data_IF_739350028964
#
_entry.id   IF_739350028964
#
_cell.length_a   1.000
_cell.length_b   1.000
_cell.length_c   1.000
_cell.angle_alpha   90.00
_cell.angle_beta   90.00
_cell.angle_gamma   90.00
#
_symmetry.space_group_name_H-M   'P 1'
#
loop_
_entity.id
_entity.type
_entity.pdbx_description
1 polymer ?
#
# COMPACT_ATOMS: atom_id res chain seq x y z
N UNK A 1 2.82 -22.34 -88.74
CA UNK A 1 2.02 -22.17 -88.52
C UNK A 1 2.10 -23.07 -87.00
N UNK A 2 1.74 -22.99 -85.98
CA UNK A 2 1.84 -23.62 -84.37
C UNK A 2 0.48 -22.58 -83.64
N UNK A 3 -0.36 -22.77 -83.46
CA UNK A 3 -1.08 -21.77 -82.40
C UNK A 3 -0.79 -22.55 -80.92
N UNK A 4 -0.78 -21.32 -80.20
CA UNK A 4 -0.91 -21.78 -78.38
C UNK A 4 -2.05 -22.25 -78.56
N UNK A 5 -1.89 -23.73 -77.97
CA UNK A 5 -3.05 -24.22 -77.23
C UNK A 5 -3.79 -23.72 -76.15
N UNK A 6 -5.01 -22.67 -76.23
CA UNK A 6 -6.07 -22.04 -75.41
C UNK A 6 -6.48 -23.00 -74.28
N UNK A 7 -6.54 -23.97 -74.41
CA UNK A 7 -7.07 -25.32 -73.53
C UNK A 7 -5.59 -25.16 -71.79
N UNK A 8 -4.18 -25.17 -72.78
CA UNK A 8 -3.20 -24.82 -71.52
C UNK A 8 -3.60 -23.27 -70.65
N UNK A 9 -3.95 -22.11 -71.24
CA UNK A 9 -4.33 -21.17 -70.60
C UNK A 9 -5.66 -21.08 -69.71
N UNK A 10 -6.69 -22.00 -70.29
CA UNK A 10 -7.85 -22.22 -69.19
C UNK A 10 -7.35 -23.07 -67.95
N UNK A 11 -7.16 -24.11 -68.41
CA UNK A 11 -6.27 -24.86 -66.95
C UNK A 11 -5.63 -24.18 -66.18
N UNK A 12 -4.22 -23.62 -66.20
CA UNK A 12 -3.85 -21.93 -65.94
C UNK A 12 -4.82 -21.41 -65.13
N UNK A 13 -5.96 -20.98 -65.76
CA UNK A 13 -6.58 -19.58 -64.92
C UNK A 13 -7.74 -20.81 -64.27
N UNK A 14 -8.28 -21.92 -64.63
CA UNK A 14 -8.99 -23.00 -63.80
C UNK A 14 -7.93 -23.62 -62.38
N UNK A 15 -6.74 -23.55 -62.43
CA UNK A 15 -5.98 -23.54 -61.55
C UNK A 15 -5.53 -22.76 -60.83
N UNK A 16 -5.49 -20.88 -61.37
CA UNK A 16 -5.60 -19.67 -60.56
C UNK A 16 -6.32 -19.76 -59.49
N UNK A 17 -7.52 -19.84 -60.58
CA UNK A 17 -9.04 -20.04 -59.39
C UNK A 17 -9.33 -20.33 -58.26
N UNK A 18 -9.00 -21.86 -58.32
CA UNK A 18 -9.02 -22.89 -57.04
C UNK A 18 -8.30 -22.16 -56.30
N UNK A 19 -6.84 -21.96 -56.49
CA UNK A 19 -6.24 -21.60 -54.69
C UNK A 19 -6.90 -20.04 -54.58
N UNK A 20 -7.86 -19.95 -54.18
CA UNK A 20 -8.00 -18.91 -53.12
C UNK A 20 -7.64 -19.19 -51.81
N UNK A 21 -6.38 -19.47 -51.45
CA UNK A 21 -5.78 -19.34 -50.47
C UNK A 21 -6.06 -18.50 -50.02
N UNK A 22 -6.95 -18.56 -48.38
CA UNK A 22 -7.18 -17.50 -48.02
C UNK A 22 -6.19 -16.99 -47.20
N UNK A 23 -6.01 -15.65 -46.44
CA UNK A 23 -4.97 -15.55 -45.57
C UNK A 23 -4.70 -16.09 -44.50
N UNK A 24 -5.69 -16.65 -44.05
CA UNK A 24 -6.12 -17.31 -42.73
C UNK A 24 -5.42 -18.95 -43.12
N UNK A 25 -5.00 -19.35 -44.59
CA UNK A 25 -4.55 -20.82 -44.88
C UNK A 25 -3.35 -20.77 -45.24
N UNK A 26 -2.11 -19.22 -44.41
CA UNK A 26 -0.74 -19.48 -44.51
C UNK A 26 -0.15 -19.87 -43.14
N UNK A 27 0.72 -20.60 -43.26
CA UNK A 27 1.89 -20.79 -42.22
C UNK A 27 1.59 -19.98 -41.04
N UNK A 28 2.07 -20.09 -39.51
CA UNK A 28 1.52 -19.01 -38.31
C UNK A 28 2.56 -18.19 -38.41
N UNK A 29 4.04 -18.92 -39.27
CA UNK A 29 5.31 -18.04 -39.19
C UNK A 29 5.61 -16.81 -40.28
N UNK A 30 4.77 -17.11 -41.14
CA UNK A 30 4.06 -16.92 -42.90
C UNK A 30 3.88 -15.40 -42.19
N UNK A 31 2.76 -15.71 -41.53
CA UNK A 31 1.80 -14.58 -41.12
C UNK A 31 2.58 -13.35 -40.06
N UNK A 32 3.37 -14.05 -38.78
CA UNK A 32 4.39 -13.34 -38.34
C UNK A 32 5.08 -12.62 -38.76
N UNK A 33 5.91 -12.96 -39.70
CA UNK A 33 6.49 -11.89 -40.86
C UNK A 33 5.57 -11.21 -41.54
N UNK A 34 4.56 -11.00 -42.18
CA UNK A 34 3.57 -10.07 -42.48
C UNK A 34 3.34 -9.25 -41.63
N UNK A 35 2.88 -9.98 -40.30
CA UNK A 35 2.72 -8.63 -38.99
C UNK A 35 3.84 -8.19 -39.02
N UNK A 36 4.91 -8.47 -39.18
CA UNK A 36 6.15 -7.81 -38.49
C UNK A 36 6.23 -6.79 -39.43
N UNK A 37 6.21 -7.12 -40.93
CA UNK A 37 6.43 -5.97 -41.86
C UNK A 37 5.49 -4.78 -41.64
N UNK A 38 3.93 -4.97 -40.73
CA UNK A 38 3.42 -4.34 -41.10
C UNK A 38 2.96 -3.35 -39.55
N UNK A 39 3.69 -2.44 -39.50
CA UNK A 39 4.41 -1.52 -38.09
C UNK A 39 3.25 -0.67 -37.31
N UNK A 40 2.12 -0.62 -38.29
CA UNK A 40 0.66 0.05 -37.65
C UNK A 40 -0.39 -0.33 -37.19
N UNK A 41 -0.58 -0.41 -36.33
CA UNK A 41 -1.81 -1.13 -35.36
C UNK A 41 -2.90 -0.71 -36.44
N UNK A 42 -3.10 -0.06 -36.64
CA UNK A 42 -4.49 0.02 -37.28
C UNK A 42 -4.60 -1.06 -39.15
N UNK A 43 -3.68 -1.19 -39.22
CA UNK A 43 -3.53 -2.26 -40.80
C UNK A 43 -3.75 -3.61 -40.00
N UNK A 44 -2.41 -3.91 -38.40
CA UNK A 44 -2.99 -4.90 -38.28
C UNK A 44 -4.11 -5.32 -37.47
N UNK A 45 -5.41 -4.39 -36.92
CA UNK A 45 -6.47 -4.49 -36.23
C UNK A 45 -7.28 -4.77 -37.75
N UNK A 46 -7.28 -4.36 -38.73
CA UNK A 46 -7.93 -5.12 -39.81
C UNK A 46 -7.96 -6.30 -40.33
N UNK A 47 -6.72 -6.60 -39.85
CA UNK A 47 -6.24 -7.95 -40.27
C UNK A 47 -6.75 -9.14 -39.10
N UNK A 48 -6.72 -8.59 -37.64
CA UNK A 48 -7.21 -9.17 -36.61
C UNK A 48 -8.90 -9.63 -37.33
N UNK A 49 -9.67 -8.75 -37.89
CA UNK A 49 -11.32 -8.28 -37.85
C UNK A 49 -11.76 -9.47 -39.43
N UNK A 50 -10.21 -10.34 -40.22
CA UNK A 50 -10.57 -10.89 -41.18
C UNK A 50 -10.84 -12.33 -41.23
N UNK A 51 -10.54 -13.00 -40.17
CA UNK A 51 -10.60 -14.33 -39.89
C UNK A 51 -10.62 -14.87 -38.81
N UNK A 52 -10.62 -15.83 -37.85
CA UNK A 52 -10.86 -16.35 -36.55
C UNK A 52 -9.41 -16.38 -36.22
N UNK A 53 -8.65 -17.48 -37.03
CA UNK A 53 -7.51 -18.13 -37.08
C UNK A 53 -6.58 -16.57 -37.23
N UNK A 54 -6.58 -15.60 -37.87
CA UNK A 54 -6.21 -14.25 -38.23
C UNK A 54 -6.00 -13.52 -37.03
N UNK A 55 -7.00 -13.42 -36.41
CA UNK A 55 -7.68 -12.63 -35.23
C UNK A 55 -6.86 -13.41 -34.10
N UNK A 56 -6.42 -14.46 -34.05
CA UNK A 56 -5.60 -15.05 -32.71
C UNK A 56 -4.07 -14.62 -32.85
N UNK A 57 -3.46 -14.50 -34.13
CA UNK A 57 -1.77 -13.89 -34.64
C UNK A 57 -2.26 -12.67 -34.45
N UNK A 58 -2.95 -11.75 -35.27
CA UNK A 58 -2.96 -10.40 -35.61
C UNK A 58 -3.21 -10.07 -33.97
N UNK A 59 -4.14 -9.94 -33.35
CA UNK A 59 -4.27 -9.35 -32.29
C UNK A 59 -3.24 -9.57 -31.09
N UNK A 60 -2.30 -10.60 -30.93
CA UNK A 60 -1.02 -10.55 -30.41
C UNK A 60 0.01 -9.39 -31.47
N UNK A 61 0.29 -9.78 -31.98
CA UNK A 61 0.99 -7.99 -32.87
C UNK A 61 -0.10 -6.98 -32.50
N UNK A 62 -1.36 -6.74 -33.10
CA UNK A 62 -1.79 -5.26 -32.41
C UNK A 62 -1.19 -5.04 -30.42
N UNK A 63 -1.43 -6.44 -29.56
CA UNK A 63 -1.07 -6.03 -28.55
C UNK A 63 0.29 -5.76 -28.46
N UNK A 64 1.60 -5.86 -29.52
CA UNK A 64 2.85 -4.97 -29.50
C UNK A 64 2.96 -3.94 -30.47
N UNK A 65 2.13 -3.49 -31.20
CA UNK A 65 2.54 -2.25 -31.49
C UNK A 65 2.01 -0.94 -30.64
N UNK A 66 2.81 -0.09 -30.51
CA UNK A 66 2.68 1.15 -29.69
C UNK A 66 1.24 1.59 -30.18
N UNK A 67 -0.01 1.17 -29.24
CA UNK A 67 -0.95 2.62 -29.58
C UNK A 67 -1.03 3.92 -29.62
N UNK A 68 -0.97 4.66 -30.12
CA UNK A 68 -1.12 5.99 -29.91
C UNK A 68 0.55 6.40 -29.26
N UNK A 69 1.76 5.57 -29.26
CA UNK A 69 2.88 6.11 -28.76
C UNK A 69 3.24 5.10 -27.03
N UNK A 70 1.66 4.40 -26.72
CA UNK A 70 1.81 4.02 -25.38
C UNK A 70 2.53 2.50 -25.60
N UNK A 71 3.24 2.06 -24.58
CA UNK A 71 3.80 0.41 -24.64
C UNK A 71 2.40 -0.31 -24.03
N UNK A 72 2.08 -1.57 -25.27
CA UNK A 72 1.10 -2.38 -25.07
C UNK A 72 0.98 -2.57 -23.48
N UNK A 73 2.41 -3.58 -23.19
CA UNK A 73 2.54 -3.57 -21.83
C UNK A 73 1.67 -2.71 -20.85
N UNK A 74 2.24 -1.40 -20.95
CA UNK A 74 1.74 -0.28 -19.54
C UNK A 74 0.27 -0.68 -20.16
N UNK A 75 0.13 -0.68 -21.31
CA UNK A 75 -1.72 0.08 -21.68
C UNK A 75 -2.38 -1.24 -21.16
N UNK A 76 -1.87 -3.10 -20.99
CA UNK A 76 -2.64 -3.89 -20.39
C UNK A 76 -2.82 -3.88 -18.55
N UNK A 77 -1.23 -3.33 -18.33
CA UNK A 77 -1.69 -3.10 -16.85
C UNK A 77 -2.31 -1.96 -16.61
N UNK A 78 -2.06 -1.09 -17.24
CA UNK A 78 -3.09 0.51 -16.87
C UNK A 78 -4.65 -0.10 -16.80
N UNK A 79 -5.11 -1.19 -17.38
CA UNK A 79 -6.64 -1.53 -17.26
C UNK A 79 -6.52 -2.69 -17.07
N UNK A 80 -5.85 -3.50 -16.28
CA UNK A 80 -5.60 -4.48 -15.64
C UNK A 80 -6.19 -6.16 -16.59
N UNK A 81 -5.99 -6.08 -18.08
CA UNK A 81 -6.21 -6.89 -19.05
C UNK A 81 -5.23 -7.73 -19.00
N UNK A 82 -5.56 -8.70 -18.09
CA UNK A 82 -4.67 -9.87 -17.28
C UNK A 82 -4.64 -10.82 -18.97
N UNK A 83 -5.53 -11.50 -19.56
CA UNK A 83 -5.55 -12.29 -20.90
C UNK A 83 -4.80 -11.47 -21.98
N UNK A 84 -4.83 -10.14 -22.27
CA UNK A 84 -3.84 -9.72 -23.59
C UNK A 84 -2.36 -10.01 -23.06
N UNK A 85 -2.43 -9.55 -21.99
CA UNK A 85 -0.53 -9.50 -21.13
C UNK A 85 -0.12 -11.35 -21.27
N UNK A 86 -1.26 -12.17 -21.07
CA UNK A 86 -0.83 -13.50 -20.63
C UNK A 86 -0.38 -13.69 -22.51
N UNK A 87 -1.56 -13.22 -23.38
CA UNK A 87 -0.96 -13.74 -24.26
C UNK A 87 0.69 -12.83 -24.94
N UNK A 88 0.95 -11.52 -24.37
CA UNK A 88 2.12 -11.25 -24.90
C UNK A 88 3.42 -11.76 -24.75
N UNK A 89 3.29 -12.39 -22.74
CA UNK A 89 4.40 -13.20 -22.61
C UNK A 89 4.42 -14.30 -22.99
N UNK A 90 3.09 -15.02 -23.54
CA UNK A 90 3.21 -16.79 -23.85
C UNK A 90 4.34 -16.43 -25.14
N UNK A 91 4.37 -15.47 -26.13
CA UNK A 91 4.89 -15.38 -27.44
C UNK A 91 6.18 -14.80 -27.52
N UNK A 92 6.98 -14.55 -26.35
CA UNK A 92 8.30 -14.10 -26.07
C UNK A 92 9.46 -15.24 -26.02
N UNK A 93 9.13 -16.61 -26.67
CA UNK A 93 9.66 -17.21 -26.90
C UNK A 93 10.21 -17.13 -28.45
N UNK A 94 10.00 -15.98 -28.96
CA UNK A 94 10.58 -15.88 -30.54
C UNK A 94 11.67 -14.70 -30.30
N UNK A 95 13.16 -15.22 -31.23
CA UNK A 95 14.26 -14.23 -30.52
C UNK A 95 14.50 -13.08 -31.12
N UNK A 96 13.59 -12.56 -31.99
CA UNK A 96 13.50 -11.27 -32.07
C UNK A 96 13.18 -10.20 -31.39
N UNK A 97 11.66 -10.79 -30.64
CA UNK A 97 11.29 -9.86 -29.74
C UNK A 97 11.31 -10.36 -28.34
N UNK A 98 12.12 -10.58 -27.78
CA UNK A 98 12.41 -10.95 -26.13
C UNK A 98 12.18 -9.62 -25.43
N UNK A 99 11.10 -9.40 -24.82
CA UNK A 99 11.22 -8.60 -23.70
C UNK A 99 12.74 -8.48 -22.82
N UNK A 100 13.41 -7.33 -22.58
CA UNK A 100 14.36 -7.30 -21.90
C UNK A 100 13.93 -7.40 -19.94
N UNK A 101 14.76 -8.30 -19.47
CA UNK A 101 14.56 -8.82 -18.23
C UNK A 101 14.29 -7.03 -17.60
N UNK A 102 14.89 -5.91 -17.38
CA UNK A 102 14.49 -5.02 -17.06
C UNK A 102 13.49 -4.10 -17.66
N UNK A 103 12.65 -4.58 -18.50
CA UNK A 103 11.59 -3.92 -19.03
C UNK A 103 10.41 -4.39 -18.00
N UNK A 104 10.37 -5.97 -17.90
CA UNK A 104 9.76 -6.85 -16.80
C UNK A 104 9.65 -6.56 -15.57
N UNK A 105 10.69 -5.68 -14.98
CA UNK A 105 11.02 -5.52 -13.81
C UNK A 105 10.15 -4.12 -13.75
N UNK A 106 10.15 -2.68 -14.88
CA UNK A 106 9.40 -1.88 -14.73
C UNK A 106 8.04 -1.78 -14.47
N UNK A 107 7.66 -3.17 -15.43
CA UNK A 107 6.08 -3.44 -15.43
C UNK A 107 5.56 -4.29 -14.68
N UNK A 108 6.97 -5.31 -13.87
CA UNK A 108 6.13 -5.57 -12.42
C UNK A 108 5.84 -4.31 -11.06
N UNK A 109 6.97 -3.51 -11.07
CA UNK A 109 6.81 -2.10 -10.36
C UNK A 109 5.27 -1.31 -10.45
N UNK A 110 5.10 -0.91 -12.09
CA UNK A 110 3.60 0.03 -12.35
C UNK A 110 2.27 -1.23 -12.31
N UNK A 111 2.57 -2.72 -12.66
CA UNK A 111 1.63 -3.70 -12.29
C UNK A 111 1.28 -3.83 -10.49
N UNK A 112 2.44 -3.66 -9.51
CA UNK A 112 1.75 -3.59 -8.35
C UNK A 112 1.59 -2.14 -7.57
N UNK A 113 1.81 -1.03 -8.04
CA UNK A 113 1.72 0.28 -8.26
C UNK A 113 0.26 0.57 -8.53
N UNK A 114 -0.40 -0.02 -9.43
CA UNK A 114 -1.90 -0.02 -9.94
C UNK A 114 -2.51 -1.07 -9.46
N UNK A 115 -2.16 -1.81 -8.51
CA UNK A 115 -2.97 -2.57 -7.85
C UNK A 115 -3.33 -3.83 -9.06
N UNK A 116 -2.94 -3.55 -10.24
CA UNK A 116 -3.11 -5.24 -11.46
C UNK A 116 -2.30 -6.34 -11.36
N UNK A 117 -2.86 -7.11 -9.57
CA UNK A 117 -2.40 -8.26 -8.89
C UNK A 117 -2.48 -9.37 -9.98
N UNK A 118 -3.35 -9.82 -10.74
CA UNK A 118 -3.32 -11.16 -11.56
C UNK A 118 -2.06 -10.63 -12.67
N UNK A 119 -1.87 -9.18 -13.24
CA UNK A 119 -0.68 -9.11 -13.95
C UNK A 119 0.51 -9.25 -13.52
N UNK A 120 0.53 -8.61 -12.16
CA UNK A 120 2.01 -9.06 -11.24
C UNK A 120 1.84 -10.33 -10.76
N UNK A 121 0.71 -11.28 -10.71
CA UNK A 121 1.70 -12.76 -10.63
C UNK A 121 2.13 -13.14 -11.89
N UNK A 122 1.35 -12.87 -12.81
CA UNK A 122 1.97 -13.44 -14.15
C UNK A 122 3.29 -12.94 -14.83
N UNK A 123 3.29 -11.66 -14.43
CA UNK A 123 4.74 -11.09 -14.56
C UNK A 123 5.94 -11.61 -13.58
N UNK A 124 5.78 -11.98 -12.74
CA UNK A 124 6.69 -12.83 -11.99
C UNK A 124 6.79 -14.29 -12.62
N UNK A 125 5.88 -14.91 -12.69
CA UNK A 125 5.93 -16.08 -13.33
C UNK A 125 6.61 -16.65 -14.64
N UNK A 126 6.27 -15.17 -15.26
CA UNK A 126 7.40 -14.95 -16.54
C UNK A 126 8.93 -14.58 -16.10
N UNK A 127 9.43 -14.60 -15.00
CA UNK A 127 10.77 -13.97 -14.34
C UNK A 127 10.84 -12.59 -13.83
N UNK A 128 9.85 -12.10 -14.03
CA UNK A 128 10.17 -10.43 -13.48
C UNK A 128 11.06 -10.27 -11.96
N UNK A 129 12.47 -9.73 -12.12
CA UNK A 129 12.93 -9.50 -10.90
C UNK A 129 12.12 -8.40 -9.75
N UNK A 130 12.11 -9.19 -8.68
CA UNK A 130 11.73 -8.06 -7.44
C UNK A 130 12.51 -7.16 -7.31
N UNK A 131 12.00 -6.17 -6.58
CA UNK A 131 12.91 -5.13 -6.03
C UNK A 131 12.36 -4.82 -4.63
N UNK A 132 13.75 -4.05 -3.83
CA UNK A 132 14.07 -3.97 -2.90
C UNK A 132 13.95 -2.20 -2.70
N UNK A 133 13.28 -1.85 -1.30
CA UNK A 133 13.24 -0.51 -0.96
C UNK A 133 14.70 0.17 -0.90
N UNK A 134 14.63 1.31 -1.06
CA UNK A 134 15.98 2.33 -1.15
C UNK A 134 16.53 1.91 0.02
N UNK A 135 15.82 2.00 1.16
CA UNK A 135 16.48 2.11 2.62
C UNK A 135 16.92 0.68 3.45
N UNK A 136 16.55 -0.01 2.28
CA UNK A 136 16.47 -1.87 2.26
C UNK A 136 17.74 -2.15 1.88
N UNK A 137 18.95 -1.38 1.20
CA UNK A 137 19.97 -1.79 0.30
C UNK A 137 21.16 -1.77 1.11
N UNK A 138 21.95 -2.96 2.10
CA UNK A 138 22.89 -2.75 2.57
C UNK A 138 23.88 -1.55 2.26
N UNK A 139 24.17 -1.11 0.73
CA UNK A 139 25.15 -0.39 0.43
C UNK A 139 24.97 1.02 0.64
N UNK A 140 23.71 1.33 1.04
CA UNK A 140 23.62 2.88 1.82
C UNK A 140 23.70 2.72 3.12
N UNK A 141 24.81 2.59 3.60
CA UNK A 141 24.61 3.01 5.06
C UNK A 141 24.60 4.44 5.35
N UNK A 142 23.82 5.13 6.20
CA UNK A 142 23.33 6.55 6.44
C UNK A 142 22.19 6.99 5.57
N UNK A 143 20.98 6.42 5.41
CA UNK A 143 19.72 7.77 5.18
C UNK A 143 18.99 7.05 6.41
N UNK A 144 18.72 8.10 7.62
CA UNK A 144 17.67 8.10 8.29
C UNK A 144 16.43 7.51 7.29
N UNK A 145 15.34 7.35 8.08
CA UNK A 145 13.71 7.40 7.38
C UNK A 145 13.47 8.11 7.09
N UNK A 146 13.83 9.28 6.13
CA UNK A 146 13.15 10.38 5.71
C UNK A 146 11.44 9.73 5.85
N UNK A 147 10.85 10.83 7.14
CA UNK A 147 9.37 10.65 6.90
C UNK A 147 8.91 10.30 5.33
N UNK A 148 8.35 9.13 5.22
CA UNK A 148 7.98 9.08 4.14
C UNK A 148 6.74 10.07 3.77
N UNK A 149 6.73 10.69 2.66
CA UNK A 149 6.10 11.55 2.33
C UNK A 149 4.39 10.54 1.55
N UNK A 150 3.65 10.35 1.72
CA UNK A 150 2.42 9.17 1.29
C UNK A 150 2.75 9.57 -0.40
N UNK A 151 3.50 10.28 -0.61
CA UNK A 151 3.32 10.47 -2.54
C UNK A 151 4.66 9.84 -2.99
N UNK A 152 5.25 9.37 -2.41
CA UNK A 152 6.83 9.11 -3.19
C UNK A 152 7.18 7.37 -3.41
N UNK A 153 6.48 7.25 -4.41
CA UNK A 153 6.15 5.69 -4.53
C UNK A 153 7.70 4.96 -5.29
N UNK A 154 8.59 5.90 -5.91
CA UNK A 154 10.02 5.31 -6.37
C UNK A 154 10.91 4.60 -5.41
N UNK A 155 10.58 5.07 -4.22
CA UNK A 155 11.30 4.54 -3.44
C UNK A 155 11.33 3.00 -2.62
N UNK A 156 10.02 2.60 -2.82
CA UNK A 156 9.34 1.61 -2.52
C UNK A 156 9.94 0.04 -3.49
N UNK A 157 10.13 -0.93 -2.61
CA UNK A 157 10.12 -2.58 -2.82
C UNK A 157 9.20 -2.94 -3.63
N UNK A 158 9.57 -4.07 -3.81
CA UNK A 158 7.94 -4.96 -4.67
C UNK A 158 7.20 -4.96 -3.29
N UNK A 159 7.21 -5.57 -2.75
CA UNK A 159 6.54 -5.71 -1.47
C UNK A 159 6.01 -4.67 -0.78
N UNK A 160 6.78 -3.57 -0.59
CA UNK A 160 6.14 -2.17 0.58
C UNK A 160 4.85 -1.78 -1.30
N UNK A 161 5.23 -1.75 -2.33
CA UNK A 161 4.28 -1.33 -3.24
C UNK A 161 3.23 -1.78 -3.45
N UNK A 162 3.19 -3.76 -2.92
CA UNK A 162 2.19 -4.34 -3.12
C UNK A 162 1.10 -3.91 -1.76
N UNK A 163 1.87 -3.65 -0.53
CA UNK A 163 0.83 -3.31 0.41
C UNK A 163 0.19 -2.42 0.78
N UNK A 164 0.58 -1.52 0.07
CA UNK A 164 0.41 -0.07 -0.16
C UNK A 164 -1.08 -0.08 -0.42
N UNK A 165 -1.03 -0.91 -1.97
CA UNK A 165 -2.15 -1.01 -3.06
C UNK A 165 -3.45 -0.70 -2.52
N UNK A 166 -4.27 -0.04 -2.70
CA UNK A 166 -5.77 0.48 -2.37
C UNK A 166 -6.75 -0.23 -2.99
N UNK A 167 -7.58 -1.17 -2.96
CA UNK A 167 -8.93 -1.43 -3.80
C UNK A 167 -9.90 -0.14 -4.26
N UNK A 168 -10.01 0.74 -3.01
CA UNK A 168 -11.23 1.29 -3.24
C UNK A 168 -10.66 2.74 -4.47
N UNK A 169 -9.34 2.93 -3.83
CA UNK A 169 -8.45 4.54 -4.59
C UNK A 169 -7.87 3.53 -6.22
N UNK A 170 -7.97 2.42 -6.69
CA UNK A 170 -7.51 1.61 -7.65
C UNK A 170 -8.81 1.81 -8.75
N UNK A 171 -9.85 1.31 -7.87
CA UNK A 171 -10.92 0.84 -8.95
C UNK A 171 -12.42 1.44 -8.99
N UNK A 172 -12.62 1.80 -7.51
CA UNK A 172 -13.69 2.54 -7.83
C UNK A 172 -14.20 3.71 -8.85
N UNK A 173 -13.41 4.37 -9.13
CA UNK A 173 -13.11 5.58 -10.58
C UNK A 173 -12.93 4.74 -11.54
N UNK A 174 -12.41 3.64 -11.66
CA UNK A 174 -12.42 2.98 -13.08
C UNK A 174 -13.58 2.17 -14.21
N UNK A 175 -13.66 2.46 -15.66
CA UNK A 175 -14.86 2.22 -16.01
C UNK A 175 -14.73 0.39 -16.01
N UNK A 176 -13.47 -0.06 -16.50
CA UNK A 176 -13.10 -0.93 -16.39
C UNK A 176 -13.05 -1.77 -14.62
N UNK A 177 -14.25 -2.96 -14.20
CA UNK A 177 -13.89 -3.89 -13.12
C UNK A 177 -13.21 -4.93 -13.71
N UNK A 178 -11.91 -5.07 -13.19
CA UNK A 178 -10.92 -6.22 -13.48
C UNK A 178 -11.27 -7.46 -12.47
N UNK A 179 -11.52 -7.31 -11.00
CA UNK A 179 -11.93 -7.84 -10.40
C UNK A 179 -13.32 -8.48 -9.99
N UNK A 180 -13.98 -9.30 -9.87
CA UNK A 180 -15.30 -9.49 -9.77
C UNK A 180 -15.98 -8.87 -8.21
N UNK A 181 -15.07 -8.81 -7.47
CA UNK A 181 -15.38 -8.71 -5.57
C UNK A 181 -13.91 -8.30 -5.49
N UNK A 182 -14.08 -7.29 -4.40
CA UNK A 182 -13.43 -7.24 -3.41
C UNK A 182 -12.20 -8.32 -2.66
N UNK A 183 -13.20 -9.14 -2.35
CA UNK A 183 -12.55 -10.59 -1.88
C UNK A 183 -11.52 -11.28 -2.73
N UNK A 184 -12.10 -11.38 -4.40
CA UNK A 184 -11.10 -11.61 -5.11
C UNK A 184 -9.94 -11.00 -5.38
N UNK A 185 -9.83 -10.01 -5.21
CA UNK A 185 -8.94 -8.40 -5.63
C UNK A 185 -7.87 -8.80 -4.12
N UNK A 186 -8.47 -9.43 -2.99
CA UNK A 186 -7.56 -10.06 -1.57
C UNK A 186 -6.60 -11.19 -1.95
N UNK A 187 -7.31 -12.14 -2.85
CA UNK A 187 -7.08 -13.18 -3.03
C UNK A 187 -5.79 -13.28 -3.67
N UNK A 188 -5.86 -12.14 -4.72
CA UNK A 188 -4.64 -12.02 -5.81
C UNK A 188 -3.60 -11.28 -5.16
N UNK A 189 -3.82 -10.20 -4.33
CA UNK A 189 -3.13 -9.74 -3.57
C UNK A 189 -2.18 -10.41 -2.25
N UNK A 190 -2.48 -11.12 -1.71
CA UNK A 190 -2.16 -12.28 -0.71
C UNK A 190 -1.03 -13.30 -1.46
N UNK A 191 -1.89 -13.57 -2.64
CA UNK A 191 -0.69 -14.79 -3.53
C UNK A 191 0.39 -14.24 -4.26
N UNK A 192 0.28 -13.21 -4.46
CA UNK A 192 1.69 -11.94 -5.51
C UNK A 192 2.24 -12.10 -4.30
N UNK A 193 2.13 -11.65 -2.96
CA UNK A 193 2.57 -10.98 -2.21
C UNK A 193 3.92 -12.25 -1.46
N UNK A 194 2.90 -13.24 -1.17
CA UNK A 194 3.53 -14.82 -0.90
C UNK A 194 4.64 -15.12 -2.09
N UNK A 195 4.08 -15.06 -3.18
CA UNK A 195 5.11 -15.70 -4.23
C UNK A 195 6.45 -14.34 -4.39
N UNK A 196 6.50 -12.91 -3.67
CA UNK A 196 6.91 -12.35 -3.89
C UNK A 196 8.36 -12.36 -2.49
N UNK A 197 7.65 -12.81 -1.22
CA UNK A 197 8.44 -13.21 0.04
C UNK A 197 9.46 -14.44 -0.47
N UNK A 198 8.42 -15.50 -1.27
CA UNK A 198 9.64 -17.08 -1.22
C UNK A 198 10.79 -16.40 -2.25
N UNK A 199 10.68 -15.00 -3.34
CA UNK A 199 11.62 -14.80 -4.05
C UNK A 199 12.29 -14.37 -3.32
N UNK A 200 12.31 -13.35 -2.35
CA UNK A 200 12.72 -12.60 -1.08
C UNK A 200 14.02 -13.31 -0.73
N UNK A 201 13.35 -14.58 0.06
CA UNK A 201 13.88 -15.26 0.49
C UNK A 201 14.95 -16.75 0.19
N UNK A 202 14.87 -16.93 -1.29
CA UNK A 202 15.71 -17.76 -1.75
C UNK A 202 16.64 -15.88 -2.11
N UNK A 203 16.72 -15.34 -2.39
CA UNK A 203 17.58 -14.12 -2.90
C UNK A 203 18.52 -13.76 -1.71
N UNK A 204 17.79 -13.43 -0.69
CA UNK A 204 18.77 -13.40 0.88
C UNK A 204 19.19 -14.61 1.33
N UNK A 205 18.85 -16.15 1.01
CA UNK A 205 19.76 -17.02 0.90
C UNK A 205 21.19 -17.44 0.41
N UNK A 206 20.64 -17.25 -0.76
CA UNK A 206 21.84 -16.78 -2.06
C UNK A 206 22.76 -15.70 -1.65
N UNK A 207 22.19 -14.41 -1.45
CA UNK A 207 23.30 -13.29 -0.79
C UNK A 207 23.70 -13.17 0.46
N UNK A 208 23.14 -14.88 1.66
CA UNK A 208 23.77 -15.03 2.93
C UNK A 208 24.92 -15.93 2.51
N UNK A 209 24.99 -16.52 1.74
CA UNK A 209 26.13 -17.74 1.03
C UNK A 209 27.49 -16.66 0.56
N UNK A 210 26.97 -15.68 -0.41
CA UNK A 210 28.00 -14.54 -1.05
C UNK A 210 28.50 -13.87 0.26
N UNK A 211 27.65 -13.33 1.20
CA UNK A 211 28.21 -12.07 1.99
C UNK A 211 27.39 -12.35 3.46
N UNK A 212 27.66 -13.23 4.25
CA UNK A 212 26.84 -13.28 5.74
C UNK A 212 26.78 -12.56 6.33
N UNK A 213 26.91 -11.36 6.90
CA UNK A 213 26.93 -10.37 7.15
C UNK A 213 25.78 -9.29 6.98
N UNK A 214 25.72 -8.51 5.39
CA UNK A 214 25.17 -8.09 5.61
C UNK A 214 23.66 -7.69 4.88
N UNK A 215 23.22 -9.25 4.48
CA UNK A 215 22.23 -10.16 3.21
C UNK A 215 21.08 -9.75 4.55
N UNK A 216 20.86 -10.01 5.94
CA UNK A 216 19.53 -10.43 6.93
C UNK A 216 18.87 -8.97 7.25
N UNK A 217 19.52 -8.10 7.23
CA UNK A 217 19.19 -6.67 7.47
C UNK A 217 18.31 -5.77 6.26
N UNK A 218 18.62 -6.43 5.63
CA UNK A 218 17.52 -6.04 3.86
C UNK A 218 16.12 -6.23 4.13
N UNK A 219 16.38 -7.70 4.57
CA UNK A 219 15.03 -8.61 4.41
C UNK A 219 13.76 -8.15 5.16
N UNK A 220 14.90 -7.33 6.54
CA UNK A 220 14.01 -7.14 7.87
C UNK A 220 13.37 -5.68 7.38
N UNK A 221 14.11 -4.93 6.73
CA UNK A 221 14.04 -3.50 6.39
C UNK A 221 12.96 -3.69 5.18
N UNK A 222 12.37 -4.66 4.36
CA UNK A 222 12.02 -4.45 3.31
C UNK A 222 10.56 -5.01 3.98
N UNK A 223 10.39 -6.06 4.81
CA UNK A 223 9.31 -6.41 5.51
C UNK A 223 9.13 -5.34 6.41
N UNK A 224 9.56 -4.69 7.32
CA UNK A 224 9.27 -3.33 7.84
C UNK A 224 8.44 -1.87 7.32
N UNK A 225 9.35 -2.02 5.41
CA UNK A 225 8.86 -0.99 5.33
C UNK A 225 7.19 -1.38 4.64
N UNK A 226 6.98 -2.67 4.10
CA UNK A 226 6.19 -2.88 3.79
C UNK A 226 4.81 -3.39 4.69
N UNK A 227 5.23 -3.19 6.30
CA UNK A 227 3.94 -3.00 7.13
C UNK A 227 4.15 -1.53 7.33
N UNK A 228 4.68 -0.76 7.31
CA UNK A 228 4.44 0.64 7.18
C UNK A 228 3.07 1.20 6.38
N UNK A 229 3.71 0.39 4.88
CA UNK A 229 2.67 0.68 3.88
C UNK A 229 1.51 -0.08 4.30
N UNK A 230 1.36 -0.93 4.74
CA UNK A 230 0.18 -1.59 4.75
C UNK A 230 -0.86 -0.96 5.75
N UNK A 231 -0.13 -0.43 6.84
CA UNK A 231 -0.52 0.35 8.32
C UNK A 231 -1.85 1.89 7.02
N UNK A 232 -1.03 2.44 6.09
CA UNK A 232 -1.51 2.97 5.31
C UNK A 232 -2.45 2.42 4.33
N UNK A 233 -2.97 1.07 4.16
CA UNK A 233 -3.89 0.65 3.22
C UNK A 233 -5.26 1.16 3.84
N UNK A 234 -6.29 0.71 2.37
CA UNK A 234 -7.82 0.68 3.13
C UNK A 234 -8.20 -0.18 4.29
N UNK A 235 -9.09 -1.03 3.60
CA UNK A 235 -9.96 -1.79 4.12
C UNK A 235 -8.84 -3.01 3.63
N UNK A 236 -8.78 -4.14 4.59
CA UNK A 236 -8.12 -4.59 5.07
C UNK A 236 -6.09 -4.34 5.72
N UNK A 237 -6.07 -3.33 5.74
CA UNK A 237 -5.31 -2.73 6.14
C UNK A 237 -4.41 -3.80 7.42
N UNK A 238 -5.40 -4.54 8.35
CA UNK A 238 -5.04 -5.27 9.51
C UNK A 238 -4.70 -6.44 9.22
N UNK A 239 -5.06 -7.48 8.46
CA UNK A 239 -5.01 -8.62 7.61
C UNK A 239 -3.79 -8.64 7.06
N UNK A 240 -3.37 -7.82 6.32
CA UNK A 240 -2.08 -7.27 5.74
C UNK A 240 -1.21 -6.83 6.76
N UNK A 241 -1.48 -6.28 7.85
CA UNK A 241 -0.60 -6.12 9.26
C UNK A 241 0.12 -7.59 9.68
N UNK A 242 -0.75 -8.22 10.06
CA UNK A 242 -0.76 -9.54 10.84
C UNK A 242 -0.39 -10.66 9.53
N UNK A 243 -0.40 -10.62 8.19
CA UNK A 243 0.45 -11.15 7.37
C UNK A 243 1.89 -10.99 7.55
N UNK A 244 2.55 -9.70 6.97
CA UNK A 244 3.81 -8.68 7.36
C UNK A 244 4.11 -9.41 8.54
N UNK A 245 3.53 -9.55 9.80
CA UNK A 245 3.92 -9.75 11.51
C UNK A 245 4.17 -10.53 11.05
N UNK A 246 3.07 -12.11 10.87
CA UNK A 246 3.82 -13.71 10.86
C UNK A 246 4.83 -13.74 9.67
N UNK A 247 4.98 -13.12 8.43
CA UNK A 247 6.44 -13.25 8.04
C UNK A 247 7.53 -12.57 8.45
N UNK A 248 7.77 -11.97 9.57
CA UNK A 248 8.64 -11.55 10.45
C UNK A 248 8.81 -10.06 10.10
N UNK A 249 8.30 -8.95 10.13
CA UNK A 249 8.02 -7.83 10.13
C UNK A 249 7.93 -7.45 11.75
N UNK A 250 8.47 -6.27 11.98
CA UNK A 250 8.64 -5.86 13.25
C UNK A 250 8.06 -4.73 13.60
N UNK A 251 7.25 -5.00 14.68
CA UNK A 251 6.66 -3.75 15.48
C UNK A 251 6.89 -3.52 16.73
N UNK A 252 7.76 -3.84 17.54
CA UNK A 252 8.82 -3.49 18.65
C UNK A 252 9.61 -2.76 18.58
N UNK A 253 8.96 -1.30 19.34
CA UNK A 253 9.08 -0.03 19.88
C UNK A 253 10.96 -0.23 20.11
N UNK A 254 11.73 -0.57 20.56
CA UNK A 254 12.82 -1.14 21.18
C UNK A 254 13.68 -1.22 20.38
N UNK A 255 13.57 -1.99 19.05
CA UNK A 255 14.58 -2.20 18.43
C UNK A 255 14.40 -1.08 16.98
N UNK A 256 13.57 -0.73 16.96
CA UNK A 256 13.35 0.21 15.43
C UNK A 256 12.08 1.22 15.88
N UNK A 257 12.65 2.48 16.76
CA UNK A 257 11.11 3.68 17.02
C UNK A 257 11.11 3.92 15.78
N UNK A 258 11.60 4.69 15.10
CA UNK A 258 10.82 5.41 13.77
C UNK A 258 10.06 4.48 12.95
N UNK A 259 10.20 3.15 12.80
CA UNK A 259 9.29 2.61 11.74
C UNK A 259 7.86 1.93 12.63
N UNK A 260 8.22 1.71 13.78
CA UNK A 260 6.92 1.60 14.63
C UNK A 260 6.35 3.01 14.82
N UNK A 261 6.92 3.99 14.68
CA UNK A 261 6.51 5.45 15.00
C UNK A 261 5.76 5.75 13.68
N UNK A 262 6.44 5.39 12.58
CA UNK A 262 5.78 5.49 11.23
C UNK A 262 3.73 5.01 11.43
N UNK A 263 4.47 3.43 11.47
CA UNK A 263 3.05 2.61 11.86
C UNK A 263 1.89 3.40 12.38
N UNK A 264 2.43 3.59 13.68
CA UNK A 264 1.12 3.93 14.70
C UNK A 264 0.65 5.50 13.68
N UNK A 265 1.68 6.41 13.14
CA UNK A 265 1.61 7.71 12.59
C UNK A 265 0.81 7.05 11.62
N UNK A 266 0.40 6.38 10.96
CA UNK A 266 -0.18 6.04 9.63
C UNK A 266 -1.62 5.39 9.76
N UNK A 267 -1.56 4.28 11.15
CA UNK A 267 -2.60 4.46 11.93
C UNK A 267 -3.90 5.77 12.82
N UNK A 268 -3.09 6.41 12.93
CA UNK A 268 -3.30 7.90 13.61
C UNK A 268 -4.35 8.94 12.88
N UNK A 269 -3.48 9.02 10.90
CA UNK A 269 -3.68 9.59 9.94
C UNK A 269 -5.05 9.20 9.10
N UNK A 270 -5.42 7.58 9.80
CA UNK A 270 -6.80 7.02 9.30
C UNK A 270 -7.50 8.36 9.40
N UNK A 271 -8.67 8.15 7.91
CA UNK A 271 -9.77 9.16 7.79
C UNK A 271 -11.37 8.46 8.17
N UNK A 272 -11.10 7.43 8.01
CA UNK A 272 -12.60 6.38 8.20
C UNK A 272 -12.89 5.78 9.90
N UNK A 273 -13.56 5.82 10.47
CA UNK A 273 -13.43 6.29 11.87
C UNK A 273 -14.05 4.42 12.36
N UNK A 274 -14.16 3.45 11.34
CA UNK A 274 -14.37 2.30 12.00
C UNK A 274 -12.76 1.37 11.71
N UNK A 275 -12.68 1.85 10.40
CA UNK A 275 -11.16 1.73 10.63
C UNK A 275 -9.78 2.37 11.32
N UNK A 276 -9.96 3.82 11.66
CA UNK A 276 -8.88 4.18 12.46
C UNK A 276 -9.08 3.06 13.97
N UNK A 277 -10.27 2.80 14.44
CA UNK A 277 -10.73 2.14 15.57
C UNK A 277 -9.53 0.94 15.40
N UNK A 278 -9.82 0.02 14.33
CA UNK A 278 -9.32 -0.88 14.43
C UNK A 278 -7.75 -1.29 14.22
N UNK A 279 -7.27 -0.09 13.48
CA UNK A 279 -5.61 0.18 12.97
C UNK A 279 -5.41 0.35 14.77
N UNK A 280 -6.08 1.28 15.40
CA UNK A 280 -5.20 1.82 16.63
C UNK A 280 -5.61 0.59 17.49
N UNK A 281 -6.41 0.18 17.84
CA UNK A 281 -6.35 -1.49 18.72
C UNK A 281 -5.39 -2.35 18.31
N UNK A 282 -5.38 -2.89 17.07
CA UNK A 282 -4.43 -3.63 16.40
C UNK A 282 -2.82 -3.30 17.03
N UNK A 283 -2.65 -2.31 17.05
CA UNK A 283 -1.64 -1.54 17.20
C UNK A 283 -1.13 -1.29 18.48
N UNK A 284 -1.71 -1.18 19.54
CA UNK A 284 -1.94 -0.76 21.01
C UNK A 284 -2.15 -2.32 21.54
N UNK A 285 -2.51 -3.35 21.16
CA UNK A 285 -2.35 -4.88 21.87
C UNK A 285 -0.72 -5.26 21.25
N UNK A 286 -0.17 -4.64 20.29
CA UNK A 286 1.43 -5.01 19.84
C UNK A 286 2.28 -3.88 20.49
N UNK A 287 2.18 -3.33 21.78
CA UNK A 287 3.07 -3.10 22.49
C UNK A 287 3.69 -1.57 22.47
N UNK A 288 2.83 -1.12 21.38
CA UNK A 288 3.36 0.23 20.39
C UNK A 288 3.42 1.52 21.83
N UNK A 289 4.49 2.53 21.27
CA UNK A 289 4.57 3.57 22.43
C UNK A 289 3.73 4.19 21.78
N UNK A 290 2.44 4.90 22.30
CA UNK A 290 1.47 5.51 22.16
C UNK A 290 1.40 6.74 22.13
N UNK A 291 2.10 7.09 23.12
CA UNK A 291 2.65 8.83 24.00
C UNK A 291 3.14 9.62 22.65
N UNK A 292 3.83 8.83 21.50
CA UNK A 292 4.47 9.79 21.14
C UNK A 292 4.48 9.26 19.56
N UNK A 293 3.66 10.18 18.69
CA UNK A 293 3.72 10.19 16.97
C UNK A 293 4.88 10.85 16.48
N UNK A 294 6.06 10.48 15.48
CA UNK A 294 6.55 10.65 14.46
C UNK A 294 6.27 11.86 13.62
N UNK A 295 6.64 12.41 13.46
CA UNK A 295 6.93 13.57 12.45
C UNK A 295 8.07 14.30 11.80
N UNK A 296 7.86 14.77 11.06
CA UNK A 296 9.46 16.01 10.19
C UNK A 296 10.10 16.64 10.90
N UNK A 297 8.99 17.22 12.08
CA UNK A 297 9.46 18.46 13.48
C UNK A 297 10.09 17.84 14.02
N UNK A 298 10.01 16.61 14.58
CA UNK A 298 9.92 15.67 15.55
C UNK A 298 9.26 14.73 15.92
N UNK A 299 9.21 14.20 17.41
CA UNK A 299 7.87 13.84 18.11
C UNK A 299 7.34 14.38 18.90
N UNK A 300 5.67 14.33 18.28
CA UNK A 300 4.35 14.82 18.87
C UNK A 300 3.86 14.38 19.73
N UNK A 301 2.98 14.98 20.79
CA UNK A 301 2.02 14.18 21.60
C UNK A 301 0.59 13.64 20.03
N UNK A 302 0.00 12.58 20.96
CA UNK A 302 -1.37 12.52 19.56
C UNK A 302 -2.06 13.79 20.12
N UNK A 303 -2.06 14.64 20.50
CA UNK A 303 -2.94 15.71 20.98
C UNK A 303 -2.49 16.73 20.03
N UNK A 304 -1.32 17.01 20.43
CA UNK A 304 -0.11 17.88 19.23
C UNK A 304 -0.45 17.28 17.90
N UNK A 305 -0.67 16.60 17.38
CA UNK A 305 -0.68 15.79 15.93
C UNK A 305 -2.00 15.91 15.38
N UNK A 306 -3.18 15.68 16.06
CA UNK A 306 -4.92 16.19 15.78
C UNK A 306 -4.80 17.53 15.40
N UNK A 307 -4.19 18.27 16.67
CA UNK A 307 -4.58 19.69 16.63
C UNK A 307 -3.86 20.39 15.54
N UNK A 308 -2.43 19.13 15.43
CA UNK A 308 -1.92 20.34 13.68
C UNK A 308 -2.80 19.18 12.67
N UNK A 309 -3.57 18.99 12.74
CA UNK A 309 -3.94 18.17 11.73
C UNK A 309 -4.78 18.87 11.53
N UNK A 310 -5.96 19.11 12.48
CA UNK A 310 -7.31 19.86 12.44
C UNK A 310 -6.75 21.80 11.96
N UNK A 311 -6.25 22.08 12.21
CA UNK A 311 -5.41 23.48 11.76
C UNK A 311 -5.33 23.42 10.79
N UNK A 312 -4.41 22.63 10.37
CA UNK A 312 -3.64 22.34 8.54
C UNK A 312 -5.17 22.24 7.86
N UNK A 313 -5.95 20.91 8.01
CA UNK A 313 -7.05 21.04 7.23
C UNK A 313 -7.89 22.27 7.22
N UNK A 314 -8.16 23.02 8.07
CA UNK A 314 -9.23 24.15 8.27
C UNK A 314 -8.84 25.71 7.62
N UNK A 315 -7.42 25.59 7.15
CA UNK A 315 -6.54 26.59 6.07
C UNK A 315 -7.06 26.49 4.75
N UNK A 316 -7.87 25.38 4.52
CA UNK A 316 -7.55 24.68 3.15
C UNK A 316 -9.67 24.59 2.79
N UNK A 317 -10.22 25.08 1.91
CA UNK A 317 -11.79 25.09 1.74
C UNK A 317 -12.20 23.58 1.83
N UNK A 318 -13.06 23.16 2.69
CA UNK A 318 -13.17 21.70 2.63
C UNK A 318 -13.94 21.78 3.83
N UNK A 319 -14.78 20.34 3.44
CA UNK A 319 -16.22 20.27 4.25
C UNK A 319 -15.84 19.83 5.81
N UNK A 320 -16.68 20.97 6.59
CA UNK A 320 -16.00 20.86 7.97
C UNK A 320 -16.58 19.65 8.93
N UNK A 321 -17.03 18.49 8.29
CA UNK A 321 -17.30 17.20 8.90
C UNK A 321 -16.55 16.73 9.38
N UNK A 322 -14.72 16.70 8.65
CA UNK A 322 -13.71 16.07 9.60
C UNK A 322 -13.70 16.40 10.71
N UNK A 323 -14.35 17.94 11.27
CA UNK A 323 -13.62 18.49 13.12
C UNK A 323 -14.00 17.59 13.68
N UNK A 324 -15.70 17.34 13.56
CA UNK A 324 -16.48 16.20 14.66
C UNK A 324 -15.54 14.97 14.48
N UNK A 325 -15.24 14.46 13.44
CA UNK A 325 -14.26 12.97 13.30
C UNK A 325 -13.20 13.08 14.28
N UNK A 326 -12.49 13.96 14.05
CA UNK A 326 -11.03 14.06 14.80
C UNK A 326 -11.59 14.41 16.08
N UNK A 327 -12.61 15.02 16.70
CA UNK A 327 -12.56 15.66 17.91
C UNK A 327 -13.21 14.17 18.42
N UNK A 328 -14.10 13.08 17.52
CA UNK A 328 -13.87 11.39 18.04
C UNK A 328 -13.31 10.86 18.33
N UNK A 329 -11.92 11.12 17.22
CA UNK A 329 -11.12 10.33 16.90
C UNK A 329 -9.80 10.53 18.06
N UNK A 330 -9.77 11.84 18.68
CA UNK A 330 -9.20 12.33 20.01
C UNK A 330 -9.66 11.70 21.66
N UNK A 331 -11.23 11.69 21.24
CA UNK A 331 -11.72 11.14 22.62
C UNK A 331 -11.71 9.82 22.78
N UNK A 332 -11.85 9.02 21.49
CA UNK A 332 -11.00 7.46 21.83
C UNK A 332 -10.14 7.34 21.67
N UNK A 333 -9.08 7.90 21.77
CA UNK A 333 -7.81 7.97 22.36
C UNK A 333 -7.58 8.19 23.77
N UNK A 334 -8.29 9.36 24.16
CA UNK A 334 -8.20 9.52 25.43
C UNK A 334 -8.76 8.32 26.43
N UNK A 335 -10.10 7.81 25.88
CA UNK A 335 -10.35 6.99 26.75
C UNK A 335 -9.39 5.35 26.60
N UNK A 336 -8.47 5.39 25.76
CA UNK A 336 -7.51 4.56 25.92
C UNK A 336 -6.19 4.75 26.82
N UNK A 337 -6.14 5.81 27.33
CA UNK A 337 -5.02 6.88 28.23
C UNK A 337 -3.92 7.12 26.76
N UNK A 338 -4.22 7.05 25.94
CA UNK A 338 -3.38 7.56 25.12
C UNK A 338 -3.11 8.89 24.30
N UNK A 339 -4.28 9.40 24.94
CA UNK A 339 -4.05 11.31 24.48
C UNK A 339 -4.36 11.65 25.71
N UNK A 340 -3.86 12.64 25.79
CA UNK A 340 -4.32 13.67 27.32
C UNK A 340 -4.52 15.60 26.42
N UNK A 341 -5.53 15.63 26.86
CA UNK A 341 -6.17 17.28 26.82
C UNK A 341 -5.76 18.21 27.56
N UNK A 342 -4.95 19.44 26.70
CA UNK A 342 -4.30 20.49 27.33
C UNK A 342 -5.22 21.73 28.13
N UNK A 343 -6.38 20.70 29.10
CA UNK A 343 -7.18 21.57 29.48
C UNK A 343 -6.53 22.47 30.62
N UNK A 344 -5.68 22.40 31.07
CA UNK A 344 -5.11 23.33 32.04
C UNK A 344 -4.81 24.69 31.26
N UNK A 345 -4.14 24.62 30.31
CA UNK A 345 -4.16 26.05 29.06
C UNK A 345 -4.94 26.24 28.52
N UNK A 346 -6.45 25.83 28.34
CA UNK A 346 -7.76 25.93 28.14
C UNK A 346 -8.29 26.93 29.45
N UNK A 347 -7.94 26.40 30.73
CA UNK A 347 -8.49 27.02 31.89
C UNK A 347 -7.75 28.55 31.74
N UNK A 348 -6.50 28.26 32.31
CA UNK A 348 -5.89 29.66 31.72
C UNK A 348 -6.48 30.92 30.52
N UNK A 349 -6.61 30.25 29.45
CA UNK A 349 -7.36 30.91 28.38
C UNK A 349 -8.65 31.71 28.76
N UNK A 350 -9.73 30.72 29.32
CA UNK A 350 -10.72 31.37 29.46
C UNK A 350 -10.76 32.17 31.14
N UNK A 351 -9.89 31.97 31.85
CA UNK A 351 -10.11 32.89 33.21
C UNK A 351 -9.00 34.24 33.28
N UNK A 352 -8.73 34.09 31.50
CA UNK A 352 -8.05 35.76 31.57
C UNK A 352 -6.68 35.71 32.34
N UNK A 353 -6.29 34.85 33.15
CA UNK A 353 -5.42 34.53 33.72
C UNK A 353 -4.09 34.73 32.95
N UNK A 354 -3.23 35.50 32.28
CA UNK A 354 -1.81 35.03 31.33
C UNK A 354 -0.92 35.56 32.31
N UNK A 355 -1.05 35.39 32.95
CA UNK A 355 0.01 35.84 34.06
C UNK A 355 0.41 34.75 34.90
N UNK A 356 1.82 34.46 34.37
CA UNK A 356 2.94 33.88 35.00
C UNK A 356 3.02 32.60 35.53
N UNK A 357 3.22 31.44 34.70
CA UNK A 357 2.93 30.11 35.08
C UNK A 357 3.85 29.52 34.03
N UNK A 358 4.83 30.04 33.49
CA UNK A 358 5.87 29.22 33.13
C UNK A 358 6.31 28.99 33.79
N UNK A 359 6.37 27.89 34.80
CA UNK A 359 7.51 26.66 35.16
C UNK A 359 6.89 25.39 34.87
N UNK A 360 7.46 24.27 34.47
CA UNK A 360 8.18 23.38 34.80
C UNK A 360 6.27 22.22 34.19
N UNK A 361 6.58 22.16 33.71
CA UNK A 361 6.10 20.83 33.11
C UNK A 361 7.03 20.18 32.02
N UNK A 362 7.63 19.08 31.74
CA UNK A 362 8.21 18.38 31.13
C UNK A 362 7.91 18.77 29.52
N UNK A 363 9.15 19.15 28.79
CA UNK A 363 8.93 19.25 27.16
C UNK A 363 8.34 18.63 26.38
N UNK A 364 7.29 17.52 26.15
CA UNK A 364 6.34 17.01 25.69
C UNK A 364 4.91 17.53 25.78
N UNK A 365 4.81 17.92 27.47
CA UNK A 365 3.05 18.28 27.55
C UNK A 365 2.76 20.03 26.93
N UNK A 366 4.09 20.55 26.80
CA UNK A 366 3.98 21.91 25.97
C UNK A 366 3.75 22.37 24.73
N UNK A 367 3.89 20.62 24.01
CA UNK A 367 3.51 21.16 22.85
C UNK A 367 1.90 21.26 22.18
N UNK A 368 1.18 20.33 22.54
CA UNK A 368 -0.29 20.31 22.20
C UNK A 368 -1.03 21.60 22.53
N UNK A 369 -0.40 22.09 24.04
CA UNK A 369 -1.24 23.68 24.59
C UNK A 369 -1.26 24.62 23.48
N UNK A 370 0.39 24.54 23.26
CA UNK A 370 1.06 25.99 22.40
C UNK A 370 0.14 25.64 20.69
N UNK A 371 -0.18 24.68 20.68
CA UNK A 371 -1.03 24.53 19.19
C UNK A 371 -2.55 24.92 19.22
N UNK A 372 -2.85 24.50 20.73
CA UNK A 372 -4.53 25.14 21.11
C UNK A 372 -4.43 26.32 21.33
N UNK A 373 -3.58 27.20 21.75
CA UNK A 373 -3.38 28.39 21.47
C UNK A 373 -3.35 29.52 20.47
N UNK A 374 -2.56 29.01 19.47
CA UNK A 374 -2.66 28.94 18.35
C UNK A 374 -3.85 29.50 17.32
N UNK A 375 -4.42 28.11 17.59
CA UNK A 375 -5.55 27.86 17.42
C UNK A 375 -6.59 28.70 17.58
N UNK A 376 -6.54 29.35 18.41
CA UNK A 376 -7.86 30.05 19.06
C UNK A 376 -7.52 31.38 19.45
N UNK A 377 -6.30 31.47 19.35
CA UNK A 377 -5.69 33.32 19.10
C UNK A 377 -5.65 33.72 17.25
N UNK A 378 -5.91 32.51 16.63
CA UNK A 378 -5.52 32.66 14.66
C UNK A 378 -6.95 33.89 14.64
N UNK A 379 -6.47 34.61 13.60
CA UNK A 379 -7.67 35.71 13.72
C UNK A 379 -8.19 35.10 11.77
N UNK A 380 -7.92 33.96 11.50
CA UNK A 380 -8.13 34.02 10.25
C UNK A 380 -9.74 32.88 10.22
N UNK A 381 -10.63 33.65 9.60
CA UNK A 381 -12.15 33.51 9.32
C UNK A 381 -12.26 31.85 9.13
N UNK A 382 -12.15 31.65 8.73
CA UNK A 382 -11.52 29.84 7.78
C UNK A 382 -11.62 29.05 9.00
N UNK A 383 -11.18 29.63 10.43
CA UNK A 383 -10.97 28.57 11.29
C UNK A 383 -11.94 28.78 12.49
N UNK A 384 -13.04 29.85 12.18
CA UNK A 384 -14.20 29.80 13.29
C UNK A 384 -14.93 28.72 13.38
N UNK A 385 -15.16 27.68 12.41
CA UNK A 385 -15.94 26.80 12.70
C UNK A 385 -14.89 25.44 13.89
N UNK A 386 -13.54 25.74 13.41
CA UNK A 386 -12.73 24.84 14.30
C UNK A 386 -12.80 25.35 15.61
N UNK A 387 -12.62 26.87 15.55
CA UNK A 387 -12.41 27.28 17.27
C UNK A 387 -14.20 27.39 17.93
N UNK A 388 -14.61 27.52 17.41
CA UNK A 388 -16.42 26.88 17.87
C UNK A 388 -15.99 25.64 18.69
N UNK A 389 -15.94 24.88 17.68
CA UNK A 389 -15.73 23.21 17.98
C UNK A 389 -15.13 22.91 19.12
N UNK A 390 -14.00 23.76 19.12
CA UNK A 390 -12.73 23.31 20.34
C UNK A 390 -13.22 23.65 21.51
N UNK A 391 -13.56 25.02 21.53
CA UNK A 391 -14.15 25.72 22.91
C UNK A 391 -15.29 24.77 23.48
N UNK A 392 -16.27 24.60 22.55
CA UNK A 392 -17.64 23.71 22.72
C UNK A 392 -17.18 22.49 23.15
N UNK A 393 -16.11 22.19 23.15
CA UNK A 393 -15.71 20.63 23.03
C UNK A 393 -14.97 20.05 24.70
N UNK A 394 -13.87 21.31 24.65
CA UNK A 394 -12.88 21.68 25.78
C UNK A 394 -13.79 22.10 26.92
N UNK A 395 -14.89 22.92 26.83
CA UNK A 395 -15.57 23.00 28.11
C UNK A 395 -16.47 22.31 28.77
N UNK A 396 -16.65 21.05 27.47
CA UNK A 396 -17.90 20.17 27.94
C UNK A 396 -16.84 19.18 28.78
N UNK A 397 -15.91 19.00 28.46
CA UNK A 397 -14.77 18.13 28.79
C UNK A 397 -14.44 18.69 30.82
N UNK A 398 -14.13 20.08 30.60
CA UNK A 398 -13.89 20.63 31.97
C UNK A 398 -15.03 20.77 32.87
N UNK A 399 -16.21 20.59 32.79
CA UNK A 399 -17.24 20.69 33.08
C UNK A 399 -17.17 19.06 34.06
N UNK A 400 -17.31 18.07 32.73
CA UNK A 400 -17.58 16.51 33.20
C UNK A 400 -16.28 15.87 34.29
N UNK A 401 -14.85 17.21 33.68
CA UNK A 401 -13.75 16.43 34.99
C UNK A 401 -14.28 17.52 36.47
N UNK A 402 -14.66 18.11 36.15
CA UNK A 402 -15.46 19.35 37.52
C UNK A 402 -16.12 18.09 38.06
N UNK A 403 -17.20 17.57 37.78
CA UNK A 403 -18.16 16.80 38.48
C UNK A 403 -17.49 15.63 38.81
N UNK A 404 -16.64 15.04 38.14
CA UNK A 404 -15.81 13.96 38.63
C UNK A 404 -14.88 14.08 39.98
N UNK A 405 -13.98 15.09 39.90
CA UNK A 405 -13.45 15.77 41.07
C UNK A 405 -14.71 16.21 42.63
N UNK A 406 -16.17 16.47 42.26
CA UNK A 406 -16.65 16.53 43.28
C UNK A 406 -17.43 15.45 43.74
N UNK A 407 -17.72 14.61 42.96
CA UNK A 407 -18.12 13.12 43.28
C UNK A 407 -16.74 12.42 44.29
N UNK A 408 -15.84 12.35 43.49
CA UNK A 408 -14.86 11.92 44.48
C UNK A 408 -14.54 12.33 45.69
N UNK A 409 -14.26 13.35 45.75
CA UNK A 409 -14.49 14.28 47.28
C UNK A 409 -15.56 13.93 47.62
N UNK A 410 -17.01 13.79 47.67
CA UNK A 410 -18.07 12.51 47.98
C UNK A 410 -17.25 11.00 48.42
N UNK A 411 -17.04 10.38 47.64
CA UNK A 411 -16.23 9.26 48.02
C UNK A 411 -15.05 8.99 48.87
N UNK A 412 -14.36 9.94 49.25
CA UNK A 412 -13.11 9.97 49.76
C UNK A 412 -13.62 9.86 50.97
N UNK A 413 -14.38 9.56 51.81
CA UNK A 413 -14.48 8.80 53.02
C UNK A 413 -14.56 7.91 53.37
N UNK A 414 -13.60 6.64 52.48
CA UNK A 414 -13.58 5.76 52.62
C UNK A 414 -12.68 4.75 52.23
N UNK A 415 -11.66 4.73 52.85
CA UNK A 415 -10.38 3.83 52.60
C UNK A 415 -8.96 3.55 51.64
N UNK A 416 -8.13 3.60 52.26
CA UNK A 416 -6.51 3.45 51.55
C UNK A 416 -6.68 1.65 51.39
N UNK A 417 -5.71 0.98 50.36
CA UNK A 417 -4.89 -0.28 50.82
C UNK A 417 -4.07 -0.01 49.21
N UNK A 418 -2.66 -0.15 49.52
CA UNK A 418 -1.31 0.02 48.68
C UNK A 418 -1.48 -1.21 47.98
N UNK A 419 -0.65 -0.95 46.79
CA UNK A 419 0.71 -1.76 46.25
C UNK A 419 0.71 -3.02 45.16
N UNK A 420 0.98 -2.84 43.90
CA UNK A 420 1.74 -2.95 43.66
C UNK A 420 1.61 -3.76 41.87
N UNK A 421 2.44 -2.99 41.40
CA UNK A 421 2.13 -3.58 39.48
C UNK A 421 3.13 -4.58 39.17
N UNK A 422 3.60 -5.60 39.13
CA UNK A 422 4.59 -6.28 38.50
C UNK A 422 4.53 -6.32 36.85
N UNK A 423 5.88 -5.82 36.46
CA UNK A 423 6.72 -5.94 34.76
C UNK A 423 6.62 -7.26 34.80
N UNK A 424 5.93 -7.91 33.45
CA UNK A 424 6.33 -9.05 33.04
C UNK A 424 8.02 -8.72 32.14
N UNK A 425 9.04 -9.28 32.27
CA UNK A 425 10.14 -9.36 31.79
C UNK A 425 9.73 -10.44 30.19
N UNK A 426 9.98 -9.97 29.18
CA UNK A 426 10.23 -10.42 27.71
C UNK A 426 11.40 -10.35 26.87
N UNK A 427 12.05 -11.59 27.20
CA UNK A 427 13.44 -11.62 26.85
C UNK A 427 13.19 -13.19 25.81
N UNK A 428 12.96 -13.02 24.67
CA UNK A 428 12.70 -13.91 24.21
C UNK A 428 13.29 -13.30 22.20
N UNK A 429 14.61 -14.16 21.83
CA UNK A 429 14.91 -13.82 20.79
C UNK A 429 14.89 -15.30 20.31
N UNK A 430 14.28 -15.19 19.32
CA UNK A 430 13.65 -16.19 18.35
C UNK A 430 15.13 -16.44 17.34
N UNK A 431 14.85 -18.05 17.08
CA UNK A 431 16.59 -18.14 16.48
C UNK A 431 15.47 -18.53 14.80
N UNK A 432 16.33 -18.48 13.81
CA UNK A 432 16.17 -18.43 12.27
C UNK A 432 15.30 -19.72 12.26
N UNK A 433 15.69 -21.08 12.42
CA UNK A 433 14.74 -22.15 12.65
C UNK A 433 13.65 -22.08 12.99
N UNK A 434 13.21 -21.43 14.22
CA UNK A 434 12.03 -21.26 14.55
C UNK A 434 10.58 -20.71 13.37
N UNK A 435 11.51 -19.34 13.29
CA UNK A 435 10.72 -18.53 11.75
C UNK A 435 10.19 -19.45 10.82
N UNK A 436 11.43 -20.03 10.35
CA UNK A 436 10.97 -21.14 8.73
C UNK A 436 10.14 -21.88 8.75
N UNK A 437 10.10 -22.54 10.47
CA UNK A 437 9.03 -23.99 10.58
C UNK A 437 7.69 -23.33 10.58
N UNK A 438 7.31 -22.06 11.56
CA UNK A 438 6.45 -21.39 11.71
C UNK A 438 5.41 -21.04 10.30
N UNK A 439 6.17 -20.83 9.38
CA UNK A 439 5.46 -20.31 8.04
C UNK A 439 5.41 -21.37 6.84
N UNK A 440 5.70 -22.70 7.22
CA UNK A 440 5.68 -23.84 6.48
C UNK A 440 4.10 -24.43 7.05
N UNK A 441 4.14 -24.23 8.52
CA UNK A 441 2.72 -24.15 9.30
C UNK A 441 1.95 -24.06 8.83
N UNK A 442 1.62 -22.22 8.56
CA UNK A 442 1.15 -21.52 8.38
C UNK A 442 0.81 -21.25 6.91
N UNK A 443 1.73 -21.73 6.26
CA UNK A 443 1.09 -22.31 4.46
C UNK A 443 0.38 -23.54 4.79
N UNK A 444 0.61 -24.26 5.36
CA UNK A 444 -0.29 -25.78 5.58
C UNK A 444 -1.81 -25.58 6.00
N UNK A 445 -1.69 -24.81 6.96
CA UNK A 445 -2.72 -24.77 7.64
C UNK A 445 -3.62 -23.83 6.54
N UNK A 446 -3.31 -22.72 5.86
CA UNK A 446 -4.03 -22.04 4.68
C UNK A 446 -4.27 -22.50 3.80
N UNK A 447 -3.42 -23.75 3.21
CA UNK A 447 -3.65 -24.24 1.93
C UNK A 447 -4.89 -25.19 2.27
N UNK A 448 -5.39 -25.49 3.42
CA UNK A 448 -6.43 -26.71 4.14
C UNK A 448 -7.41 -25.42 4.10
N UNK A 449 -7.54 -24.14 4.73
CA UNK A 449 -8.90 -23.30 4.06
C UNK A 449 -9.06 -23.29 2.91
N UNK A 450 -8.01 -23.13 2.10
CA UNK A 450 -8.29 -22.59 0.51
C UNK A 450 -9.10 -23.76 -0.54
N UNK A 451 -8.91 -24.73 0.45
CA UNK A 451 -9.27 -26.04 -0.32
C UNK A 451 -10.74 -26.47 0.10
N UNK A 452 -11.43 -25.95 0.85
CA UNK A 452 -12.86 -26.99 1.58
C UNK A 452 -13.61 -25.90 1.34
N UNK A 453 -13.87 -24.96 0.67
CA UNK A 453 -14.82 -24.09 -0.60
C UNK A 453 -14.89 -24.91 -1.98
N UNK A 454 -14.83 -26.15 -2.17
CA UNK A 454 -15.36 -26.29 -3.28
C UNK A 454 -16.92 -26.07 -2.98
#
# INVERSE_FOLDING_TARGET
MFRPNDADIEDAQKSATRSKRSLGDLPPELITEILSAADDATTISRLARTCRGLARIANCALYRTSFRGTDPTIWAIDRDRFDTLTQILKHRSTSKWAIHPQDLRAHLVEALRTGSFRIADALLDAGAKIYYSVGSRPELHSEEVSMRTAQSCGHLGSLALAARSRYHLTFWYRPTKPYASEAEYWRWKKRTMMKILARMRIDVSRRHMEYPTLSFDGYRRELDIALIEAANADAHSIEMMEFLLAAGANINAEMNDQYVGQVWRNALDEEVPSLFRAKVEFVMERGINTNRVWSWQGPLTPAEFFLKKLHWSCLFPADTSFIDRALWMMDFLEGWGCLEWPLAIFEAFNTCEMAAQGRELAGLDMGAGRELELILNDTDESLQPLQTALKQHLSRKLLQKQKLLVTLEEDQGSEIIDGHASKPNFVDKESLPEAILRLEDLRKEWLAESCSDT
#
